data_IF_857594899296
#
_entry.id   IF_857594899296
#
_cell.length_a   1.000
_cell.length_b   1.000
_cell.length_c   1.000
_cell.angle_alpha   90.00
_cell.angle_beta   90.00
_cell.angle_gamma   90.00
#
_symmetry.space_group_name_H-M   'P 1'
#
loop_
_entity.id
_entity.type
_entity.pdbx_description
1 polymer ?
#
# COMPACT_ATOMS: atom_id res chain seq x y z
N UNK A 1 11.43 -2.45 -11.34
CA UNK A 1 12.85 -2.68 -10.98
C UNK A 1 13.44 -4.28 -10.48
N UNK A 2 12.79 -5.19 -10.32
CA UNK A 2 13.46 -6.70 -10.54
C UNK A 2 14.00 -7.03 -11.30
N UNK A 3 14.08 -6.58 -13.07
CA UNK A 3 14.75 -6.58 -13.94
C UNK A 3 16.24 -5.74 -14.44
N UNK A 4 15.97 -5.11 -13.75
CA UNK A 4 16.84 -3.55 -13.58
C UNK A 4 18.20 -3.30 -12.45
N UNK A 5 17.44 -3.76 -11.49
CA UNK A 5 18.11 -3.60 -10.35
C UNK A 5 18.69 -2.64 -10.04
N UNK A 6 17.56 -1.52 -9.73
CA UNK A 6 17.98 -0.19 -9.48
C UNK A 6 18.73 0.13 -8.19
N UNK A 7 19.23 1.25 -8.10
CA UNK A 7 20.01 1.40 -6.77
C UNK A 7 18.73 2.12 -6.17
N UNK A 8 19.25 2.20 -4.49
CA UNK A 8 18.08 2.55 -3.63
C UNK A 8 17.23 3.64 -3.67
N UNK A 9 18.02 4.92 -3.95
CA UNK A 9 17.63 5.96 -4.33
C UNK A 9 17.01 5.99 -5.07
N UNK A 10 16.18 5.17 -6.63
CA UNK A 10 15.16 5.06 -6.76
C UNK A 10 14.12 4.38 -6.27
N UNK A 11 14.37 3.26 -5.08
CA UNK A 11 13.58 2.77 -4.65
C UNK A 11 12.97 3.76 -4.00
N UNK A 12 13.17 4.75 -3.23
CA UNK A 12 12.86 5.44 -2.14
C UNK A 12 12.32 6.44 -2.96
N UNK A 13 12.61 6.78 -4.24
CA UNK A 13 12.17 8.06 -4.74
C UNK A 13 10.86 7.75 -5.86
N UNK A 14 10.98 6.31 -7.08
CA UNK A 14 9.90 6.05 -7.28
C UNK A 14 8.23 6.15 -7.05
N UNK A 15 7.87 5.60 -5.61
CA UNK A 15 6.89 5.32 -4.89
C UNK A 15 6.23 7.15 -4.92
N UNK A 16 6.85 8.35 -4.93
CA UNK A 16 6.84 9.46 -4.71
C UNK A 16 6.18 9.68 -5.72
N UNK A 17 6.28 9.29 -7.84
CA UNK A 17 5.94 9.13 -8.84
C UNK A 17 4.22 8.50 -8.28
N UNK A 18 4.07 7.47 -7.92
CA UNK A 18 2.94 6.26 -7.63
C UNK A 18 1.93 7.08 -7.34
N UNK A 19 2.65 8.55 -6.06
CA UNK A 19 1.74 9.34 -5.41
C UNK A 19 0.54 10.25 -6.42
N UNK A 20 0.98 10.47 -7.45
CA UNK A 20 0.87 11.40 -8.53
C UNK A 20 -0.56 10.81 -8.95
N UNK A 21 -0.75 10.04 -9.51
CA UNK A 21 -2.53 9.58 -9.75
C UNK A 21 -3.49 9.47 -8.51
N UNK A 22 -3.02 8.86 -7.37
CA UNK A 22 -4.07 8.98 -6.47
C UNK A 22 -4.03 10.16 -5.80
N UNK A 23 -2.91 11.24 -6.08
CA UNK A 23 -3.21 12.45 -5.78
C UNK A 23 -4.63 13.53 -6.38
N UNK A 24 -4.79 12.86 -7.83
CA UNK A 24 -5.52 13.88 -8.90
C UNK A 24 -7.15 12.85 -8.19
N UNK A 25 -7.30 12.21 -7.59
CA UNK A 25 -8.51 11.28 -7.30
C UNK A 25 -9.33 12.65 -7.22
N UNK A 26 -10.76 12.53 -6.64
CA UNK A 26 -12.02 13.31 -6.22
C UNK A 26 -12.03 12.79 -4.94
N UNK A 27 -11.71 11.47 -4.53
CA UNK A 27 -12.28 10.53 -3.48
C UNK A 27 -11.23 11.54 -2.14
N UNK A 28 -10.02 11.76 -2.65
CA UNK A 28 -8.85 11.83 -1.59
C UNK A 28 -9.09 13.41 -0.79
N UNK A 29 -9.18 12.98 0.40
CA UNK A 29 -9.84 14.52 1.45
C UNK A 29 -8.80 15.30 2.28
N UNK A 30 -7.76 16.20 2.09
CA UNK A 30 -7.06 17.03 2.61
C UNK A 30 -7.18 16.53 4.60
N UNK A 31 -8.21 16.10 4.58
CA UNK A 31 -8.89 16.44 6.70
C UNK A 31 -8.43 14.75 7.05
N UNK A 32 -7.72 14.74 7.86
CA UNK A 32 -6.90 13.54 8.58
C UNK A 32 -7.04 13.91 10.36
N UNK A 33 -8.03 12.64 10.81
CA UNK A 33 -7.73 12.59 11.42
C UNK A 33 -6.35 12.01 12.56
N UNK A 34 -6.36 13.20 13.60
CA UNK A 34 -4.76 12.58 13.89
C UNK A 34 -5.05 12.08 15.89
N UNK A 35 -4.17 11.41 16.32
CA UNK A 35 -4.50 10.57 17.73
C UNK A 35 -4.30 11.76 18.61
N UNK A 36 -3.97 12.82 18.62
CA UNK A 36 -3.22 13.80 19.46
C UNK A 36 -4.72 14.96 19.83
N UNK A 37 -4.66 15.66 18.13
CA UNK A 37 -5.45 16.63 17.90
C UNK A 37 -6.50 16.63 16.83
N UNK A 38 -7.69 15.88 16.94
CA UNK A 38 -8.46 15.47 16.13
C UNK A 38 -8.21 15.24 14.62
N UNK A 39 -9.30 15.80 14.29
CA UNK A 39 -10.18 15.98 12.57
C UNK A 39 -8.97 17.52 12.54
N UNK A 40 -7.77 17.23 11.18
CA UNK A 40 -7.27 18.46 10.67
C UNK A 40 -6.93 18.69 9.23
N UNK A 41 -7.18 19.65 8.73
CA UNK A 41 -7.23 19.82 7.47
C UNK A 41 -5.54 20.28 6.87
N UNK A 42 -4.96 19.33 6.59
CA UNK A 42 -3.42 19.27 6.16
C UNK A 42 -3.38 20.10 4.60
N UNK A 43 -4.24 20.50 3.66
CA UNK A 43 -4.09 21.15 2.21
C UNK A 43 -3.16 20.33 1.60
N UNK A 44 -2.51 21.63 1.23
CA UNK A 44 -1.42 21.38 0.21
C UNK A 44 -0.22 20.63 1.08
N UNK A 45 -0.20 20.51 1.89
CA UNK A 45 0.99 19.50 2.49
C UNK A 45 0.19 18.52 2.93
N UNK A 46 -0.53 17.94 2.57
CA UNK A 46 -1.11 16.20 2.26
C UNK A 46 -0.83 16.05 1.32
N UNK A 47 -1.42 16.77 -0.16
CA UNK A 47 -0.38 16.08 -1.48
C UNK A 47 0.77 16.12 -1.38
N UNK A 48 2.00 16.77 -0.68
CA UNK A 48 3.42 17.07 -1.31
C UNK A 48 3.99 16.20 -0.95
N UNK A 49 3.45 16.20 0.93
CA UNK A 49 4.43 15.46 2.09
C UNK A 49 3.72 13.76 2.53
N UNK A 50 2.21 14.28 3.23
CA UNK A 50 1.80 12.93 4.02
C UNK A 50 1.30 12.21 2.60
N UNK A 51 0.65 12.20 1.56
CA UNK A 51 0.41 11.50 0.77
C UNK A 51 1.53 10.40 -0.35
N UNK A 52 2.66 11.62 -0.54
CA UNK A 52 3.74 10.71 -0.99
C UNK A 52 4.62 9.75 0.22
N UNK A 53 4.73 10.34 1.51
CA UNK A 53 5.73 9.33 2.38
C UNK A 53 4.34 7.68 2.77
N UNK A 54 2.71 7.88 3.20
CA UNK A 54 2.17 6.96 3.44
C UNK A 54 2.55 6.26 2.05
N UNK A 55 2.12 6.27 0.46
CA UNK A 55 2.96 5.80 -0.25
C UNK A 55 4.16 5.25 -0.33
N UNK A 56 4.85 6.30 0.08
CA UNK A 56 6.31 5.45 -0.29
C UNK A 56 6.69 4.23 1.22
N UNK A 57 6.24 4.73 2.49
CA UNK A 57 6.63 4.11 3.65
C UNK A 57 6.00 2.71 3.87
N UNK A 58 4.82 2.84 3.13
CA UNK A 58 3.77 1.19 3.47
C UNK A 58 4.21 0.61 1.73
N UNK A 59 4.85 1.18 0.90
CA UNK A 59 5.41 0.62 -0.15
C UNK A 59 6.99 -0.65 0.01
N UNK A 60 7.75 0.46 0.75
CA UNK A 60 8.97 -0.06 1.59
C UNK A 60 8.76 -1.12 2.22
N UNK A 61 7.82 -1.18 3.44
CA UNK A 61 7.66 -1.32 4.66
C UNK A 61 7.25 -3.43 3.91
N UNK A 62 6.18 -2.59 3.45
CA UNK A 62 5.95 -4.61 2.58
C UNK A 62 6.78 -5.09 2.01
N UNK A 63 7.77 -4.31 1.02
CA UNK A 63 8.76 -5.00 0.41
C UNK A 63 10.44 -5.88 1.23
N UNK A 64 10.33 -4.75 2.77
CA UNK A 64 11.47 -5.05 3.47
C UNK A 64 11.14 -6.42 4.51
N UNK A 65 9.52 -6.37 4.80
CA UNK A 65 9.14 -7.86 5.49
C UNK A 65 9.38 -9.03 4.41
N UNK A 66 9.76 -9.14 3.61
CA UNK A 66 9.98 -10.22 2.67
C UNK A 66 11.31 -11.19 2.89
N UNK A 67 11.30 -11.98 2.38
CA UNK A 67 12.75 -12.92 2.43
C UNK A 67 12.61 -14.47 3.07
N UNK A 68 11.32 -14.51 3.35
CA UNK A 68 10.85 -16.25 3.69
C UNK A 68 9.49 -16.44 3.02
N UNK A 69 9.47 -17.57 2.69
CA UNK A 69 7.93 -18.47 1.69
C UNK A 69 7.22 -17.85 2.35
N UNK A 70 6.42 -17.22 1.90
CA UNK A 70 4.83 -16.45 1.97
C UNK A 70 4.46 -15.49 2.71
N UNK A 71 6.18 -14.88 3.45
CA UNK A 71 5.81 -13.06 3.95
C UNK A 71 5.29 -12.33 3.24
N UNK A 72 5.66 -12.30 2.33
CA UNK A 72 5.76 -10.83 1.28
C UNK A 72 3.98 -11.21 0.54
N UNK A 73 3.25 -11.91 0.70
CA UNK A 73 1.96 -12.21 0.48
C UNK A 73 0.95 -12.60 1.58
N UNK A 74 0.95 -13.57 2.66
CA UNK A 74 0.34 -13.53 3.88
C UNK A 74 0.28 -12.15 4.74
N UNK A 75 1.44 -11.64 4.97
CA UNK A 75 1.43 -10.57 5.80
C UNK A 75 0.70 -9.42 4.87
N UNK A 76 0.75 -8.72 3.77
CA UNK A 76 -0.55 -7.63 3.12
C UNK A 76 -1.54 -8.34 3.20
N UNK A 77 -1.99 -9.86 2.56
CA UNK A 77 -3.23 -10.31 2.63
C UNK A 77 -4.05 -10.31 3.77
N UNK A 78 -2.79 -10.42 4.84
CA UNK A 78 -3.89 -10.02 6.22
C UNK A 78 -4.33 -8.68 6.69
N UNK A 79 -3.42 -8.02 6.54
CA UNK A 79 -3.54 -6.64 6.28
C UNK A 79 -4.92 -5.71 5.20
N UNK A 80 -5.08 -6.39 4.16
CA UNK A 80 -6.28 -6.16 3.10
C UNK A 80 -7.52 -7.05 3.89
N UNK A 81 -7.67 -8.39 4.66
CA UNK A 81 -8.92 -8.57 5.15
C UNK A 81 -9.07 -8.11 6.30
N UNK A 82 -8.35 -7.43 6.96
CA UNK A 82 -8.21 -6.88 8.10
C UNK A 82 -9.01 -5.28 7.79
N UNK A 83 -8.41 -4.67 6.69
CA UNK A 83 -9.31 -3.29 6.46
C UNK A 83 -10.49 -4.00 5.42
N UNK A 84 -10.73 -5.05 4.72
CA UNK A 84 -12.19 -5.43 3.87
C UNK A 84 -13.06 -5.83 5.32
N UNK A 85 -12.84 -6.14 6.19
CA UNK A 85 -13.55 -6.29 7.54
C UNK A 85 -14.27 -4.72 7.75
N UNK A 86 -13.35 -4.11 8.72
CA UNK A 86 -13.40 -2.85 9.23
C UNK A 86 -14.17 -1.73 8.24
N UNK A 87 -13.68 -2.04 7.09
CA UNK A 87 -14.08 -0.96 6.35
C UNK A 87 -15.45 -0.77 5.65
N UNK A 88 -16.23 0.50 5.17
CA UNK A 88 -17.67 0.46 4.08
C UNK A 88 -17.31 0.10 2.38
N UNK A 89 -16.45 0.41 2.56
CA UNK A 89 -15.23 0.36 0.93
C UNK A 89 -14.97 -0.56 0.64
N UNK A 90 -15.14 -2.16 1.02
CA UNK A 90 -14.51 -3.46 1.45
C UNK A 90 -14.34 -3.99 -0.54
N UNK A 91 -15.48 -3.17 -0.87
CA UNK A 91 -15.64 -3.41 -2.52
C UNK A 91 -14.23 -3.66 -3.37
N UNK A 92 -13.39 -2.29 -2.63
CA UNK A 92 -12.25 -2.19 -3.51
C UNK A 92 -11.11 -3.22 -3.17
N UNK A 93 -11.24 -3.38 -2.01
CA UNK A 93 -10.50 -5.04 -1.69
C UNK A 93 -10.65 -6.53 -2.59
N UNK A 94 -12.17 -6.14 -2.80
CA UNK A 94 -12.63 -7.95 -3.27
C UNK A 94 -11.49 -8.24 -3.74
N UNK A 95 -10.92 -7.97 -5.52
CA UNK A 95 -10.07 -8.16 -6.16
C UNK A 95 -8.58 -8.18 -5.62
N UNK A 96 -7.99 -7.47 -5.29
CA UNK A 96 -6.82 -7.44 -4.24
C UNK A 96 -6.73 -8.62 -3.66
N UNK A 97 -7.47 -8.96 -2.63
CA UNK A 97 -7.47 -9.89 -1.75
C UNK A 97 -7.69 -11.24 -2.27
N UNK A 98 -8.39 -11.52 -3.51
CA UNK A 98 -8.73 -12.66 -4.35
C UNK A 98 -7.06 -12.99 -4.82
N UNK A 99 -6.59 -11.95 -5.55
CA UNK A 99 -5.34 -12.45 -6.36
C UNK A 99 -4.18 -12.35 -5.37
N UNK A 100 -4.06 -11.67 -4.26
CA UNK A 100 -3.05 -12.44 -3.12
C UNK A 100 -3.83 -13.19 -2.49
N UNK A 101 -4.73 -14.22 -2.29
CA UNK A 101 -4.75 -14.98 -1.75
C UNK A 101 -3.93 -16.20 -2.64
N UNK A 102 -4.16 -16.03 -4.24
CA UNK A 102 -3.71 -17.23 -4.83
C UNK A 102 -2.30 -16.90 -5.15
N UNK A 103 -1.63 -16.07 -4.87
CA UNK A 103 -0.67 -15.70 -5.16
C UNK A 103 0.72 -15.85 -3.47
N UNK A 104 -0.31 -16.09 -2.55
CA UNK A 104 0.00 -16.72 -1.16
C UNK A 104 0.09 -17.93 -1.17
N UNK A 105 -1.14 -18.76 -1.29
CA UNK A 105 -0.87 -20.65 -1.95
C UNK A 105 0.45 -20.82 -2.66
N UNK A 106 0.96 -20.05 -3.99
CA UNK A 106 1.59 -20.25 -4.38
C UNK A 106 3.69 -19.95 -3.88
N UNK A 107 3.39 -19.05 -3.20
CA UNK A 107 4.60 -18.63 -2.44
C UNK A 107 4.90 -19.12 -1.52
N UNK A 108 3.71 -18.95 -0.47
CA UNK A 108 3.95 -19.81 0.95
C UNK A 108 4.63 -21.17 0.62
N UNK A 109 4.17 -22.03 -0.72
CA UNK A 109 4.85 -23.54 -0.83
C UNK A 109 6.13 -23.38 -1.73
N UNK A 110 6.34 -22.25 -1.60
CA UNK A 110 7.75 -21.74 -2.12
C UNK A 110 7.96 -22.32 -3.95
N UNK A 111 6.65 -21.96 -4.52
CA UNK A 111 6.54 -22.48 -5.71
C UNK A 111 7.06 -20.83 -6.43
N UNK A 112 6.86 -19.82 -6.10
CA UNK A 112 6.94 -18.76 -6.76
C UNK A 112 7.93 -18.07 -5.91
N UNK A 113 8.68 -16.77 -6.35
CA UNK A 113 8.65 -15.62 -5.60
C UNK A 113 7.68 -14.59 -6.17
N UNK A 114 7.57 -13.05 -5.53
CA UNK A 114 6.38 -12.00 -6.15
C UNK A 114 7.81 -10.84 -6.26
N UNK A 115 8.89 -11.30 -5.54
CA UNK A 115 9.80 -10.29 -5.87
C UNK A 115 9.31 -8.77 -5.43
N UNK A 116 10.12 -7.86 -6.01
CA UNK A 116 9.81 -6.24 -5.18
C UNK A 116 8.15 -5.87 -6.34
N UNK A 117 8.17 -6.34 -7.47
CA UNK A 117 6.90 -5.96 -8.15
C UNK A 117 5.67 -6.66 -7.59
N UNK A 118 5.75 -7.81 -6.81
CA UNK A 118 4.72 -8.55 -6.02
C UNK A 118 4.50 -7.46 -4.73
N UNK A 119 5.81 -7.51 -4.10
CA UNK A 119 5.53 -6.45 -2.73
C UNK A 119 5.23 -5.16 -2.70
N UNK A 120 5.80 -4.45 -3.98
CA UNK A 120 5.07 -3.02 -4.53
C UNK A 120 3.73 -2.77 -4.84
N UNK A 121 3.00 -4.02 -4.98
CA UNK A 121 1.68 -3.45 -5.70
C UNK A 121 0.94 -3.81 -4.46
N UNK A 122 1.44 -4.52 -3.45
CA UNK A 122 0.75 -4.54 -2.80
C UNK A 122 0.99 -3.71 -1.73
N UNK A 123 1.80 -3.31 -1.40
CA UNK A 123 2.16 -1.84 -0.35
C UNK A 123 1.40 -0.65 -1.04
N UNK A 124 1.33 -0.05 -2.47
CA UNK A 124 0.61 0.42 -3.39
C UNK A 124 -0.80 0.14 -2.75
N UNK A 125 -0.79 -0.71 -3.30
CA UNK A 125 -2.73 -1.16 -2.36
C UNK A 125 -3.02 -0.77 -1.75
N UNK A 126 -2.44 -1.27 -0.25
CA UNK A 126 -2.95 -0.78 1.09
C UNK A 126 -2.50 0.94 0.99
N UNK A 127 -1.42 1.23 0.49
CA UNK A 127 -1.71 2.72 0.86
C UNK A 127 -2.75 3.27 0.11
N UNK A 128 -3.32 3.22 -1.02
CA UNK A 128 -4.14 4.01 -1.54
C UNK A 128 -5.75 3.78 -0.95
N UNK A 129 -5.84 2.37 -1.18
CA UNK A 129 -7.20 1.81 -0.06
C UNK A 129 -7.01 2.63 1.31
N UNK A 130 -6.36 2.90 2.51
CA UNK A 130 -6.08 3.84 3.03
C UNK A 130 -6.92 5.50 2.99
N UNK A 131 -6.05 5.66 2.10
CA UNK A 131 -6.78 7.22 2.02
C UNK A 131 -7.85 7.37 1.02
N UNK A 132 -8.00 6.33 0.01
CA UNK A 132 -9.45 6.76 -0.58
C UNK A 132 -10.37 6.27 0.52
N UNK A 133 -10.36 5.33 1.12
CA UNK A 133 -11.45 4.80 1.94
C UNK A 133 -11.62 5.46 3.37
N UNK A 134 -10.45 6.70 3.15
CA UNK A 134 -10.77 7.38 4.50
C UNK A 134 -10.50 6.71 5.77
N UNK A 135 -10.43 5.34 5.80
CA UNK A 135 -10.24 4.35 7.25
C UNK A 135 -9.48 4.71 8.30
N UNK A 136 -8.55 6.14 8.14
CA UNK A 136 -8.10 7.22 8.85
C UNK A 136 -8.77 7.52 10.08
N UNK A 137 -10.26 7.49 9.34
CA UNK A 137 -11.35 8.83 10.41
C UNK A 137 -12.23 7.92 11.42
#
# INVERSE_FOLDING_TARGET
DDWLDLKWRFKAFLPLFVALPLAALPEVDTVMATYIFGKRDFGIYFYLLILPLVVTVTTNTVNQLGGLNGLETICPLIVMVGLMIASKESVLLYLPVAVYFVLAVFNFRGRIFVGNTGSFAAGITLASYAVIANVEQ
#
